data_IF_052822189387
#
_entry.id   IF_052822189387
#
_cell.length_a   1.000
_cell.length_b   1.000
_cell.length_c   1.000
_cell.angle_alpha   90.00
_cell.angle_beta   90.00
_cell.angle_gamma   90.00
#
_symmetry.space_group_name_H-M   'P 1'
#
loop_
_entity.id
_entity.type
_entity.pdbx_description
1 polymer ?
#
# COMPACT_ATOMS: atom_id res chain seq x y z
N UNK A 1 3.61 -10.28 1.22
CA UNK A 1 2.19 -11.31 1.28
C UNK A 1 1.52 -10.94 0.37
N UNK A 2 -0.23 -11.75 0.39
CA UNK A 2 -1.23 -11.89 -0.87
C UNK A 2 -1.88 -10.82 -0.71
N UNK A 3 -1.53 -9.97 -2.01
CA UNK A 3 -3.09 -9.20 -2.43
C UNK A 3 -4.20 -10.25 -2.42
N UNK A 4 -5.01 -10.04 -1.78
CA UNK A 4 -6.17 -10.79 -1.97
C UNK A 4 -7.27 -9.98 -3.29
N UNK A 5 -7.02 -10.79 -4.43
CA UNK A 5 -8.01 -10.23 -5.73
C UNK A 5 -9.64 -10.45 -5.10
N UNK A 6 -10.37 -8.86 -5.06
CA UNK A 6 -11.64 -8.55 -5.15
C UNK A 6 -12.18 -8.43 -6.66
N UNK A 7 -11.63 -7.75 -7.55
CA UNK A 7 -12.00 -7.86 -9.18
C UNK A 7 -10.43 -7.51 -10.00
N UNK A 8 -10.77 -7.25 -10.87
CA UNK A 8 -9.83 -7.32 -12.11
C UNK A 8 -8.95 -6.28 -12.21
N UNK A 9 -9.60 -4.96 -11.24
CA UNK A 9 -8.65 -4.02 -10.93
C UNK A 9 -8.81 -3.34 -9.78
N UNK A 10 -9.22 -4.31 -8.67
CA UNK A 10 -8.96 -3.53 -7.60
C UNK A 10 -8.61 -5.22 -6.53
N UNK A 11 -7.64 -4.89 -5.54
CA UNK A 11 -7.24 -6.41 -4.66
C UNK A 11 -7.17 -5.24 -3.00
N UNK A 12 -7.04 -5.98 -2.16
CA UNK A 12 -7.15 -5.84 -1.05
C UNK A 12 -5.65 -6.38 -0.47
N UNK A 13 -5.56 -6.20 1.06
CA UNK A 13 -4.33 -6.39 1.94
C UNK A 13 -4.56 -5.80 3.03
N UNK A 14 -3.83 -6.65 3.87
CA UNK A 14 -3.19 -6.54 5.33
C UNK A 14 -2.69 -5.21 5.30
N UNK A 15 -1.69 -4.18 5.88
CA UNK A 15 -0.95 -3.54 6.64
C UNK A 15 0.12 -3.85 5.33
N UNK A 16 0.88 -3.14 4.94
CA UNK A 16 1.59 -2.94 3.07
C UNK A 16 3.20 -2.60 3.83
N UNK A 17 4.18 -3.84 3.74
CA UNK A 17 5.53 -3.48 3.26
C UNK A 17 6.13 -2.99 2.59
N UNK A 18 7.26 -2.31 2.83
CA UNK A 18 8.06 -1.80 0.99
C UNK A 18 8.52 -3.22 -0.30
N UNK A 19 8.71 -4.56 0.66
CA UNK A 19 8.78 -5.62 -0.06
C UNK A 19 7.33 -5.65 -0.76
N UNK A 20 6.07 -5.39 -0.37
CA UNK A 20 4.77 -5.83 -0.75
C UNK A 20 4.20 -4.35 -1.95
N UNK A 21 5.18 -3.32 -1.30
CA UNK A 21 5.04 -2.09 -2.58
C UNK A 21 5.87 -2.51 -3.77
N UNK A 22 6.87 -2.77 -3.48
CA UNK A 22 7.53 -3.48 -4.89
C UNK A 22 7.17 -4.43 -5.23
N UNK A 23 6.12 -5.17 -5.20
CA UNK A 23 5.72 -6.85 -6.11
C UNK A 23 4.72 -5.66 -6.01
N UNK A 24 3.57 -5.02 -5.85
CA UNK A 24 2.55 -4.29 -6.74
C UNK A 24 2.94 -3.34 -7.67
N UNK A 25 4.11 -2.90 -7.57
CA UNK A 25 4.44 -2.01 -8.77
C UNK A 25 4.89 -3.18 -9.72
N UNK A 26 5.65 -3.96 -9.51
CA UNK A 26 5.82 -5.06 -10.65
C UNK A 26 5.20 -5.76 -11.09
N UNK A 27 3.75 -6.06 -10.39
CA UNK A 27 2.60 -6.66 -10.39
C UNK A 27 1.79 -5.51 -11.47
N UNK A 28 1.91 -3.90 -11.29
CA UNK A 28 1.27 -3.03 -12.34
C UNK A 28 0.40 -2.78 -11.91
N UNK A 29 0.25 -2.55 -11.01
CA UNK A 29 -0.70 -1.28 -9.72
C UNK A 29 -0.55 -0.14 -9.83
N UNK A 30 -0.94 0.38 -9.95
CA UNK A 30 -0.64 1.86 -10.22
C UNK A 30 -1.11 3.18 -9.04
N UNK A 31 -2.05 2.77 -7.85
CA UNK A 31 -2.31 3.06 -6.70
C UNK A 31 -2.46 2.35 -5.64
N UNK A 32 -1.97 2.98 -4.24
CA UNK A 32 -2.64 2.73 -2.90
C UNK A 32 -3.46 3.55 -2.51
N UNK A 33 -4.22 2.50 -1.76
CA UNK A 33 -5.67 3.21 -0.95
C UNK A 33 -5.54 2.96 0.45
N UNK A 34 -4.92 3.96 1.64
CA UNK A 34 -4.36 3.46 2.42
C UNK A 34 -6.07 3.63 3.72
N UNK A 35 -7.01 2.68 3.74
CA UNK A 35 -8.25 3.31 5.02
C UNK A 35 -8.28 3.09 6.12
N UNK A 36 -6.96 3.07 6.51
CA UNK A 36 -6.10 3.00 8.16
C UNK A 36 -5.43 4.12 8.69
N UNK A 37 -6.37 4.65 9.81
CA UNK A 37 -6.06 6.02 10.26
C UNK A 37 -4.86 5.66 10.97
N UNK A 38 -4.22 7.01 10.92
CA UNK A 38 -2.50 7.19 11.87
C UNK A 38 -2.71 6.93 13.55
N UNK A 39 -2.13 6.10 13.90
CA UNK A 39 -2.03 6.01 15.54
C UNK A 39 -2.96 4.46 15.64
N UNK A 40 -3.46 3.88 14.79
CA UNK A 40 -4.17 2.74 15.18
C UNK A 40 -3.70 1.81 15.75
N UNK A 41 -2.35 1.48 15.63
CA UNK A 41 -1.43 0.60 16.28
C UNK A 41 -0.17 0.52 16.77
N UNK A 42 0.27 0.66 17.78
CA UNK A 42 1.76 0.91 18.23
C UNK A 42 2.78 0.13 16.88
N UNK A 43 3.72 0.69 16.70
CA UNK A 43 4.85 0.88 15.63
C UNK A 43 4.36 0.80 13.95
N UNK A 44 2.89 1.28 14.09
CA UNK A 44 2.77 1.39 12.35
C UNK A 44 3.13 2.48 11.70
N UNK A 45 3.72 2.34 10.62
CA UNK A 45 3.90 3.64 9.68
C UNK A 45 2.91 4.23 9.83
N UNK A 46 3.00 5.60 9.49
CA UNK A 46 2.24 6.97 9.67
C UNK A 46 1.54 6.84 8.08
N UNK A 47 0.79 7.31 7.34
CA UNK A 47 0.44 7.34 6.31
C UNK A 47 1.10 7.97 5.28
N UNK A 48 2.40 9.65 5.72
CA UNK A 48 3.25 9.90 5.36
C UNK A 48 4.16 9.24 4.92
N UNK A 49 4.68 8.31 5.67
CA UNK A 49 5.93 7.41 5.29
C UNK A 49 5.53 6.55 4.50
N UNK A 50 3.92 5.93 4.53
CA UNK A 50 3.65 5.02 3.59
C UNK A 50 3.59 5.48 1.97
N UNK A 51 3.35 6.90 2.00
CA UNK A 51 3.15 7.50 1.04
C UNK A 51 4.63 7.87 0.05
N UNK A 52 5.68 8.72 1.10
CA UNK A 52 6.82 8.25 0.46
C UNK A 52 7.40 7.31 -0.31
N UNK A 53 7.37 5.86 0.75
CA UNK A 53 7.50 4.43 0.21
C UNK A 53 6.85 3.55 -1.24
N UNK A 54 5.60 4.55 -0.92
CA UNK A 54 4.95 4.12 -2.96
C UNK A 54 5.53 4.58 -3.25
N UNK A 55 5.63 6.08 -3.44
CA UNK A 55 6.38 7.13 -4.02
C UNK A 55 8.15 6.93 -4.53
N UNK A 56 8.86 6.13 -3.68
CA UNK A 56 9.47 5.39 -4.41
C UNK A 56 9.69 4.02 -5.55
N UNK A 57 8.66 3.87 -5.58
CA UNK A 57 7.94 2.89 -6.14
C UNK A 57 6.96 2.95 -7.69
N UNK A 58 6.66 4.46 -7.16
CA UNK A 58 6.16 5.36 -8.67
C UNK A 58 4.82 4.87 -8.65
N UNK A 59 4.50 4.88 -7.05
CA UNK A 59 2.66 4.06 -6.89
C UNK A 59 2.07 5.56 -6.27
N UNK A 60 0.80 5.80 -7.06
CA UNK A 60 0.08 6.86 -6.34
C UNK A 60 0.10 6.39 -4.66
N UNK A 61 -0.42 7.74 -4.13
CA UNK A 61 -1.26 6.58 -2.55
C UNK A 61 -1.98 7.83 -2.40
N UNK A 62 -2.96 7.32 -1.91
CA UNK A 62 -4.20 8.55 -1.18
C UNK A 62 -4.75 7.42 0.53
N UNK A 63 -5.23 8.58 1.17
CA UNK A 63 -5.28 8.32 2.69
C UNK A 63 -6.51 8.45 3.04
#
# INVERSE_FOLDING_TARGET
MAFKQITSSFSAAPQLTQDDLAAAAKAGYRSIISSRPDGEEAGQPSAEEMARMAGDHGLAFAH
#
